data_IF_013692664728
#
_entry.id   IF_013692664728
#
_cell.length_a   1.000
_cell.length_b   1.000
_cell.length_c   1.000
_cell.angle_alpha   90.00
_cell.angle_beta   90.00
_cell.angle_gamma   90.00
#
_symmetry.space_group_name_H-M   'P 1'
#
loop_
_entity.id
_entity.type
_entity.pdbx_description
1 polymer ?
#
# COMPACT_ATOMS: atom_id res chain seq x y z
N UNK A 1 -66.24 -19.07 7.28
CA UNK A 1 -65.68 -19.82 6.48
C UNK A 1 -64.34 -19.20 6.95
N UNK A 2 -63.65 -20.11 6.68
CA UNK A 2 -61.94 -20.11 7.41
C UNK A 2 -60.99 -19.41 6.98
N UNK A 3 -60.10 -18.97 7.81
CA UNK A 3 -58.60 -18.34 7.56
C UNK A 3 -58.14 -19.70 6.82
N UNK A 4 -57.40 -19.76 6.14
CA UNK A 4 -56.08 -20.29 5.74
C UNK A 4 -54.95 -19.27 5.06
N UNK A 5 -53.81 -19.09 5.90
CA UNK A 5 -52.17 -18.79 5.75
C UNK A 5 -51.85 -19.80 5.10
N UNK A 6 -51.09 -19.02 3.92
CA UNK A 6 -50.04 -19.74 2.87
C UNK A 6 -49.00 -18.99 3.14
N UNK A 7 -47.49 -19.28 3.66
CA UNK A 7 -46.12 -19.04 3.85
C UNK A 7 -45.62 -18.40 2.88
N UNK A 8 -44.65 -17.70 2.49
CA UNK A 8 -43.78 -17.75 1.51
C UNK A 8 -42.55 -18.52 1.91
N UNK A 9 -42.10 -19.09 1.25
CA UNK A 9 -40.78 -19.75 1.17
C UNK A 9 -40.17 -19.24 -0.38
N UNK A 10 -39.94 -17.49 -0.05
CA UNK A 10 -38.55 -17.36 -0.73
C UNK A 10 -36.99 -18.06 -0.76
N UNK A 11 -36.73 -18.96 -1.59
CA UNK A 11 -35.45 -19.90 -1.54
C UNK A 11 -34.65 -19.74 -2.71
N UNK A 12 -33.84 -19.59 -2.14
CA UNK A 12 -32.18 -19.41 -3.65
C UNK A 12 -32.80 -18.40 -4.76
N UNK A 13 -31.39 -18.02 -5.07
CA UNK A 13 -29.89 -18.15 -4.75
C UNK A 13 -28.74 -17.17 -4.35
N UNK A 14 -29.28 -16.54 -3.40
CA UNK A 14 -27.84 -15.16 -2.78
C UNK A 14 -26.15 -16.86 -3.05
N UNK A 15 -25.77 -16.01 -4.45
CA UNK A 15 -24.72 -16.38 -4.68
C UNK A 15 -23.69 -15.83 -3.51
N UNK A 16 -23.64 -16.73 -2.60
CA UNK A 16 -21.88 -16.14 -1.71
C UNK A 16 -21.08 -15.48 -2.21
N UNK A 17 -21.26 -14.24 -2.39
CA UNK A 17 -19.99 -13.07 -2.21
C UNK A 17 -18.64 -13.98 -1.69
N UNK A 18 -18.52 -15.34 -2.07
CA UNK A 18 -17.11 -15.21 -1.21
C UNK A 18 -15.70 -14.68 -1.39
N UNK A 19 -16.18 -13.09 -0.16
CA UNK A 19 -15.46 -12.92 -0.09
C UNK A 19 -13.85 -13.54 0.17
N UNK A 20 -13.19 -14.14 -0.56
CA UNK A 20 -12.16 -14.75 -0.61
C UNK A 20 -11.33 -14.09 0.05
N UNK A 21 -11.33 -14.14 1.50
CA UNK A 21 -10.69 -14.44 2.85
C UNK A 21 -9.15 -13.90 2.25
N UNK A 22 -8.28 -12.81 2.03
CA UNK A 22 -6.98 -12.77 1.67
C UNK A 22 -6.21 -13.44 2.34
N UNK A 23 -5.46 -14.26 1.67
CA UNK A 23 -4.68 -15.21 2.40
C UNK A 23 -3.31 -14.90 2.73
N UNK A 24 -2.61 -15.14 3.93
CA UNK A 24 -1.52 -14.61 4.32
C UNK A 24 -0.49 -14.98 3.05
N UNK A 25 -0.14 -14.34 2.26
CA UNK A 25 1.21 -14.40 1.21
C UNK A 25 2.43 -15.14 1.23
N UNK A 26 2.88 -15.92 0.53
CA UNK A 26 4.36 -16.04 1.04
C UNK A 26 5.69 -14.77 0.35
N UNK A 27 5.13 -13.65 0.15
CA UNK A 27 5.18 -11.87 0.37
C UNK A 27 6.04 -11.52 1.79
N UNK A 28 7.27 -11.46 1.51
CA UNK A 28 7.91 -11.04 3.08
C UNK A 28 8.17 -9.53 2.30
N UNK A 29 7.47 -8.57 3.52
CA UNK A 29 7.99 -7.02 3.27
C UNK A 29 9.22 -6.63 4.22
N UNK A 30 9.89 -6.27 3.69
CA UNK A 30 11.25 -5.63 3.97
C UNK A 30 11.29 -4.30 4.08
N UNK A 31 10.97 -3.92 5.52
CA UNK A 31 11.39 -1.97 5.34
C UNK A 31 12.66 -1.74 5.31
N UNK A 32 12.63 -0.60 4.74
CA UNK A 32 13.92 -0.02 4.92
C UNK A 32 14.25 1.21 5.87
N UNK A 33 14.38 0.45 6.68
CA UNK A 33 13.98 0.89 8.24
C UNK A 33 12.67 0.94 9.22
N UNK A 34 12.46 0.90 10.05
CA UNK A 34 11.08 0.70 10.57
C UNK A 34 10.96 1.82 11.26
N UNK A 35 11.91 2.69 11.57
CA UNK A 35 11.13 3.80 12.27
C UNK A 35 10.97 5.11 11.29
N UNK A 36 10.08 6.18 11.47
CA UNK A 36 9.74 7.30 10.47
C UNK A 36 9.39 8.48 11.69
N UNK A 37 9.23 9.68 11.27
CA UNK A 37 8.93 10.59 11.89
C UNK A 37 7.59 11.84 11.47
N UNK A 38 6.92 12.02 12.21
CA UNK A 38 5.55 12.89 11.43
C UNK A 38 6.65 14.68 11.58
N UNK A 39 6.21 14.82 10.40
CA UNK A 39 7.14 16.74 9.69
C UNK A 39 6.39 17.18 9.93
N UNK A 40 6.23 18.25 10.46
CA UNK A 40 5.27 19.56 10.22
C UNK A 40 5.96 20.56 9.22
N UNK A 41 5.17 20.29 7.56
CA UNK A 41 5.37 20.90 6.77
C UNK A 41 4.73 20.57 5.56
N UNK A 42 4.98 21.30 3.84
CA UNK A 42 3.72 21.30 3.05
C UNK A 42 5.62 20.04 2.54
N UNK A 43 5.03 19.35 1.85
CA UNK A 43 6.04 18.04 1.04
C UNK A 43 5.02 17.41 -0.85
N UNK A 44 5.93 17.54 -1.54
CA UNK A 44 5.03 16.72 -3.13
C UNK A 44 5.29 15.19 -3.04
N UNK A 45 3.85 14.92 -3.61
CA UNK A 45 3.72 13.52 -3.58
C UNK A 45 4.69 12.59 -4.38
N UNK A 46 5.14 11.56 -5.03
CA UNK A 46 5.99 10.93 -5.38
C UNK A 46 5.49 11.44 -6.99
N UNK A 47 4.20 11.00 -7.20
CA UNK A 47 3.42 11.78 -8.76
C UNK A 47 4.10 12.66 -9.58
N UNK A 48 3.42 13.68 -8.81
CA UNK A 48 4.53 15.30 -8.78
C UNK A 48 5.97 15.10 -8.56
N UNK A 49 6.58 14.55 -8.04
CA UNK A 49 8.58 14.14 -8.45
C UNK A 49 8.70 13.67 -9.69
N UNK A 50 7.70 12.18 -9.97
CA UNK A 50 7.67 12.09 -11.51
C UNK A 50 7.71 13.05 -12.38
N UNK A 51 6.75 13.47 -12.49
CA UNK A 51 6.39 14.63 -13.62
C UNK A 51 6.75 15.91 -13.66
N UNK A 52 7.32 16.00 -12.62
CA UNK A 52 9.03 17.53 -12.58
C UNK A 52 9.81 16.75 -12.93
N UNK A 53 10.25 15.17 -13.06
CA UNK A 53 11.39 14.39 -13.66
C UNK A 53 11.19 14.85 -14.89
N UNK A 54 10.16 14.09 -15.39
CA UNK A 54 10.06 14.00 -16.62
C UNK A 54 9.44 15.19 -17.53
N UNK A 55 9.56 16.27 -16.97
CA UNK A 55 9.37 17.56 -17.66
C UNK A 55 9.47 18.47 -16.13
N UNK A 56 10.88 19.26 -17.06
CA UNK A 56 11.33 20.03 -16.01
C UNK A 56 10.24 21.44 -15.82
N UNK A 57 9.84 21.77 -16.35
CA UNK A 57 8.80 22.99 -16.71
C UNK A 57 7.47 22.91 -15.87
N UNK A 58 7.01 21.80 -15.93
CA UNK A 58 6.19 21.24 -14.80
C UNK A 58 6.07 22.37 -13.55
N UNK A 59 4.93 22.58 -13.04
CA UNK A 59 5.19 23.60 -12.01
C UNK A 59 5.01 22.23 -10.51
N UNK A 60 6.40 23.33 -9.76
CA UNK A 60 6.43 22.48 -8.91
C UNK A 60 5.13 22.50 -7.55
N UNK A 61 4.51 21.51 -7.31
CA UNK A 61 3.09 21.41 -6.62
C UNK A 61 3.60 21.18 -5.39
N UNK A 62 3.84 21.65 -4.43
CA UNK A 62 3.71 20.46 -2.70
C UNK A 62 1.50 19.99 -2.52
N UNK A 63 1.76 19.28 -2.58
CA UNK A 63 0.51 18.77 -2.55
C UNK A 63 0.15 17.77 -0.96
N UNK A 64 1.43 17.41 -0.01
CA UNK A 64 1.18 16.62 0.82
C UNK A 64 1.04 17.66 1.83
N UNK A 65 -0.30 18.02 2.90
CA UNK A 65 -0.48 18.84 3.56
C UNK A 65 -0.33 18.11 5.01
N UNK A 66 -0.27 19.55 6.25
CA UNK A 66 -0.61 18.50 7.82
C UNK A 66 0.91 18.04 8.22
N UNK A 67 0.63 17.26 9.33
CA UNK A 67 1.55 16.56 9.37
C UNK A 67 1.93 15.17 8.80
N UNK A 68 2.98 15.29 8.09
CA UNK A 68 3.41 14.18 7.08
C UNK A 68 4.32 13.08 7.85
N UNK A 69 4.79 11.92 7.46
CA UNK A 69 5.85 11.04 7.72
C UNK A 69 6.54 10.84 6.07
N UNK A 70 7.96 10.20 6.28
CA UNK A 70 8.68 9.73 5.25
C UNK A 70 9.15 8.55 5.70
N UNK A 71 8.58 7.62 4.83
CA UNK A 71 9.37 6.46 5.08
C UNK A 71 10.39 5.76 3.83
N UNK A 72 11.54 5.89 4.06
CA UNK A 72 13.03 5.49 3.16
C UNK A 72 12.62 4.76 2.16
N UNK A 73 11.81 2.89 2.40
CA UNK A 73 10.94 2.15 1.43
C UNK A 73 10.80 0.94 2.10
N UNK A 74 10.47 0.17 1.30
CA UNK A 74 10.71 -1.39 1.62
C UNK A 74 10.70 -2.53 0.26
N UNK A 75 11.53 -3.33 0.71
CA UNK A 75 11.99 -4.64 -0.40
C UNK A 75 10.75 -5.76 -0.09
N UNK A 76 9.78 -5.74 -1.17
CA UNK A 76 8.80 -6.85 -1.68
C UNK A 76 9.74 -8.09 -1.91
N UNK A 77 9.44 -9.34 -1.55
CA UNK A 77 10.30 -10.39 -1.97
C UNK A 77 9.46 -11.80 -1.58
N UNK A 78 9.25 -12.26 -3.08
CA UNK A 78 8.23 -12.90 -3.25
C UNK A 78 9.16 -14.81 -3.04
N UNK A 79 8.70 -15.75 -1.88
CA UNK A 79 9.78 -16.77 -2.15
C UNK A 79 9.58 -17.86 -3.19
N UNK A 80 8.24 -18.47 -3.11
CA UNK A 80 7.89 -18.75 -4.51
C UNK A 80 6.44 -18.01 -5.41
N UNK A 81 6.84 -17.28 -6.23
CA UNK A 81 5.84 -16.94 -6.76
C UNK A 81 5.96 -17.67 -8.18
N UNK A 82 4.62 -18.06 -8.65
CA UNK A 82 4.75 -19.04 -9.43
C UNK A 82 3.14 -18.45 -10.46
N UNK A 83 2.40 -17.77 -10.24
CA UNK A 83 1.69 -17.05 -10.99
C UNK A 83 2.41 -14.85 -11.27
N UNK A 84 2.11 -14.22 -11.91
CA UNK A 84 2.01 -12.94 -11.59
C UNK A 84 1.25 -12.38 -10.54
N UNK A 85 2.55 -11.29 -10.19
CA UNK A 85 1.39 -10.92 -8.66
C UNK A 85 1.42 -9.07 -9.16
N UNK A 86 0.68 -8.41 -9.07
CA UNK A 86 0.07 -7.36 -8.74
C UNK A 86 0.22 -6.68 -7.60
N UNK A 87 0.58 -5.91 -7.25
CA UNK A 87 0.27 -4.91 -5.87
C UNK A 87 -0.82 -3.75 -6.45
N UNK A 88 -1.89 -3.17 -5.55
CA UNK A 88 -2.14 -2.23 -5.88
C UNK A 88 -2.59 -1.77 -4.75
N UNK A 89 -2.15 -1.48 -3.37
CA UNK A 89 -2.02 -0.80 -2.38
C UNK A 89 -0.63 -1.00 -1.12
N UNK A 90 -0.39 -0.11 -0.50
CA UNK A 90 0.84 -0.09 1.20
C UNK A 90 -0.31 0.83 1.75
N UNK A 91 -0.75 0.20 2.57
CA UNK A 91 -1.70 0.84 3.44
C UNK A 91 -0.78 0.76 4.82
N UNK A 92 -1.04 2.02 5.74
CA UNK A 92 -0.19 2.31 7.23
C UNK A 92 -0.97 2.57 8.02
N UNK A 93 -1.07 2.32 9.04
CA UNK A 93 -2.17 2.58 10.39
C UNK A 93 -0.73 2.65 11.71
N UNK A 94 -1.40 3.78 11.93
CA UNK A 94 -0.41 4.09 13.18
C UNK A 94 -1.09 4.57 14.75
N UNK A 95 -0.85 3.65 15.87
CA UNK A 95 -1.85 3.98 17.02
C UNK A 95 -0.80 4.90 18.14
N UNK A 96 -1.67 5.55 19.38
CA UNK A 96 -0.90 5.77 20.67
C UNK A 96 -1.73 7.04 20.87
N UNK A 97 -2.17 6.03 22.35
CA UNK A 97 -3.62 6.62 23.12
C UNK A 97 -4.29 7.23 22.56
N UNK A 98 -4.32 8.54 22.32
CA UNK A 98 -5.54 9.67 21.72
C UNK A 98 -4.96 10.00 20.20
N UNK A 99 -3.75 9.52 19.53
CA UNK A 99 -3.39 9.65 18.29
C UNK A 99 -3.57 8.23 17.71
N UNK A 100 -4.27 8.38 16.65
CA UNK A 100 -4.52 7.16 15.48
C UNK A 100 -4.63 7.73 13.78
N UNK A 101 -4.10 6.96 13.52
CA UNK A 101 -3.90 7.78 11.88
C UNK A 101 -3.25 6.39 10.56
N UNK A 102 -4.67 6.88 9.67
CA UNK A 102 -4.13 5.78 8.79
C UNK A 102 -4.22 6.34 7.30
N UNK A 103 -3.11 5.88 6.90
CA UNK A 103 -2.63 6.20 5.43
C UNK A 103 -3.15 4.91 4.08
N UNK A 104 -3.47 5.43 2.78
CA UNK A 104 -3.38 4.54 1.81
C UNK A 104 -2.51 4.98 0.67
N UNK A 105 -1.40 4.28 -0.10
CA UNK A 105 -0.89 4.22 -1.24
C UNK A 105 -1.47 3.79 -2.53
N UNK A 106 -2.14 3.79 -2.92
CA UNK A 106 -2.27 2.86 -4.14
C UNK A 106 -2.35 3.92 -5.79
N UNK A 107 -2.91 3.62 -6.82
CA UNK A 107 -2.92 3.75 -8.16
C UNK A 107 -1.75 4.76 -8.59
N UNK A 108 -1.44 5.71 -8.94
CA UNK A 108 -0.58 6.21 -10.02
C UNK A 108 0.43 6.56 -8.59
N UNK A 109 0.11 7.33 -7.74
CA UNK A 109 1.04 7.11 -6.50
C UNK A 109 1.84 5.76 -6.27
N UNK A 110 1.31 5.06 -6.24
CA UNK A 110 2.00 3.65 -6.16
C UNK A 110 2.51 3.35 -7.42
N UNK A 111 2.26 3.52 -8.51
CA UNK A 111 3.24 3.51 -9.64
C UNK A 111 4.40 4.33 -9.64
N UNK A 112 4.39 5.76 -9.60
CA UNK A 112 5.35 6.48 -9.77
C UNK A 112 6.62 6.03 -8.05
N UNK A 113 5.96 5.23 -6.84
CA UNK A 113 7.10 5.11 -6.37
C UNK A 113 7.85 4.25 -6.67
N UNK A 114 7.39 3.50 -8.03
CA UNK A 114 8.59 1.98 -8.30
C UNK A 114 8.55 2.61 -9.59
N UNK A 115 8.49 3.55 -9.91
CA UNK A 115 9.09 4.56 -11.56
C UNK A 115 10.87 4.41 -11.37
N UNK A 116 10.77 4.03 -12.94
CA UNK A 116 12.27 3.81 -13.47
C UNK A 116 12.83 2.28 -12.56
N UNK A 117 12.09 1.26 -12.22
CA UNK A 117 12.55 -0.10 -11.72
C UNK A 117 12.43 -0.90 -12.94
N UNK A 118 12.34 -0.71 -13.99
CA UNK A 118 12.39 -1.53 -15.36
C UNK A 118 13.08 -0.34 -16.36
N UNK A 119 14.28 0.15 -16.29
CA UNK A 119 14.89 0.67 -17.03
C UNK A 119 14.31 2.15 -18.10
N UNK A 120 13.92 3.03 -16.84
CA UNK A 120 12.97 3.89 -17.83
C UNK A 120 11.11 4.06 -18.31
N UNK A 121 11.02 2.55 -17.75
CA UNK A 121 9.61 2.54 -17.84
C UNK A 121 8.87 2.69 -16.56
N UNK A 122 7.71 3.13 -16.47
CA UNK A 122 6.72 3.28 -15.97
C UNK A 122 6.40 1.72 -15.32
N UNK A 123 6.73 1.24 -14.21
CA UNK A 123 5.82 0.27 -13.55
C UNK A 123 4.31 -0.01 -13.44
N UNK A 124 3.78 -0.87 -14.30
CA UNK A 124 2.26 -1.60 -14.02
C UNK A 124 1.94 -2.09 -12.97
N UNK A 125 2.73 -2.49 -11.89
CA UNK A 125 1.94 -3.12 -10.52
C UNK A 125 2.52 -4.72 -10.32
N UNK A 126 3.03 -5.30 -11.76
CA UNK A 126 3.04 -6.58 -12.25
C UNK A 126 4.30 -6.77 -11.16
N UNK A 127 4.92 -8.17 -10.55
CA UNK A 127 5.93 -8.66 -10.50
C UNK A 127 5.61 -10.47 -11.66
N UNK A 128 6.33 -10.44 -11.91
CA UNK A 128 6.51 -12.07 -12.60
C UNK A 128 7.28 -12.90 -11.86
N UNK A 129 6.86 -13.99 -12.09
CA UNK A 129 7.82 -15.08 -11.45
C UNK A 129 9.24 -14.98 -12.30
N UNK A 130 10.08 -15.15 -11.32
CA UNK A 130 11.88 -15.52 -12.27
C UNK A 130 12.01 -16.62 -12.70
N UNK A 131 12.53 -16.62 -13.72
CA UNK A 131 12.43 -18.46 -14.65
C UNK A 131 13.79 -19.08 -14.12
N UNK A 132 14.43 -18.37 -12.91
CA UNK A 132 15.49 -19.37 -12.00
C UNK A 132 15.46 -18.64 -10.96
N UNK A 133 15.67 -19.57 -10.02
CA UNK A 133 15.10 -20.12 -8.36
C UNK A 133 15.88 -18.48 -7.65
N UNK A 134 15.46 -17.53 -8.20
CA UNK A 134 15.67 -16.21 -7.52
C UNK A 134 14.36 -15.57 -7.24
N UNK A 135 14.26 -15.61 -5.58
CA UNK A 135 13.33 -14.83 -5.54
C UNK A 135 12.67 -13.28 -6.13
N UNK A 136 11.64 -13.35 -6.77
CA UNK A 136 11.06 -12.13 -7.37
C UNK A 136 10.91 -11.26 -6.51
N UNK A 137 11.82 -9.81 -6.49
CA UNK A 137 11.73 -8.60 -5.74
C UNK A 137 11.86 -7.30 -5.80
N UNK A 138 10.59 -6.80 -5.57
CA UNK A 138 10.28 -5.38 -5.90
C UNK A 138 11.26 -4.55 -4.93
N UNK A 139 12.23 -4.20 -5.32
CA UNK A 139 12.89 -2.95 -4.37
C UNK A 139 13.43 -1.63 -4.65
N UNK A 140 13.06 -0.82 -3.78
CA UNK A 140 12.65 0.83 -3.82
C UNK A 140 14.30 1.29 -4.12
N UNK A 141 14.68 1.03 -5.14
CA UNK A 141 15.88 1.23 -5.48
C UNK A 141 16.43 2.66 -5.37
N UNK A 142 16.96 3.28 -4.94
CA UNK A 142 17.45 5.06 -5.08
C UNK A 142 16.16 5.36 -5.84
N UNK A 143 15.03 5.76 -5.42
CA UNK A 143 13.92 6.33 -5.58
C UNK A 143 13.98 8.18 -5.70
N UNK A 144 13.80 8.84 -6.80
CA UNK A 144 13.17 9.83 -7.19
C UNK A 144 12.21 10.27 -5.54
N UNK A 145 11.60 9.56 -5.47
CA UNK A 145 10.60 9.68 -4.00
C UNK A 145 10.94 8.72 -2.73
N UNK A 146 9.85 9.12 -1.73
CA UNK A 146 10.08 8.57 -0.90
C UNK A 146 8.57 8.45 -0.41
N UNK A 147 8.19 7.17 0.18
CA UNK A 147 7.01 6.88 0.71
C UNK A 147 6.39 7.69 1.82
N UNK A 148 5.64 9.03 0.84
CA UNK A 148 4.69 10.17 2.14
C UNK A 148 3.25 9.98 1.89
N UNK A 149 2.58 10.15 3.44
CA UNK A 149 1.15 10.40 3.66
C UNK A 149 1.55 11.68 4.48
N UNK A 150 0.35 12.41 4.44
CA UNK A 150 0.25 13.73 5.04
C UNK A 150 -1.11 14.09 5.03
N UNK A 151 -1.68 15.17 6.08
CA UNK A 151 -2.92 14.85 7.13
C UNK A 151 -2.70 14.59 8.51
N UNK A 152 -2.01 13.83 9.18
CA UNK A 152 -2.26 13.53 10.42
C UNK A 152 -2.52 14.19 11.35
N UNK A 153 -3.60 14.46 12.25
CA UNK A 153 -3.91 15.31 13.63
C UNK A 153 -3.28 14.97 14.64
N UNK A 154 -2.03 15.77 15.08
CA UNK A 154 -1.53 15.87 16.06
C UNK A 154 -2.33 16.17 17.30
N UNK A 155 -2.83 15.27 18.71
CA UNK A 155 -3.83 15.67 19.48
C UNK A 155 -3.20 17.01 20.15
N UNK A 156 -2.00 16.55 20.87
CA UNK A 156 -1.49 18.08 21.23
C UNK A 156 0.24 17.87 20.39
N UNK A 157 0.75 19.08 20.10
CA UNK A 157 1.83 19.17 19.10
C UNK A 157 3.10 20.15 20.00
N UNK A 158 2.86 19.77 21.73
CA UNK A 158 3.72 20.21 22.78
C UNK A 158 4.24 18.95 23.23
N UNK A 159 3.72 17.59 22.91
CA UNK A 159 3.77 16.12 23.43
C UNK A 159 4.12 15.17 22.51
N UNK A 160 5.52 14.95 22.70
CA UNK A 160 6.05 13.59 22.61
C UNK A 160 5.74 12.65 22.56
N UNK A 161 5.21 11.74 21.51
CA UNK A 161 4.75 10.23 21.27
C UNK A 161 5.46 9.37 20.92
N UNK A 162 5.21 8.27 20.51
CA UNK A 162 5.71 7.25 19.27
C UNK A 162 4.81 6.29 19.59
N UNK A 163 3.71 6.00 18.02
CA UNK A 163 2.91 5.05 18.11
C UNK A 163 3.76 4.20 17.55
N UNK A 164 3.13 3.41 17.65
CA UNK A 164 3.22 2.05 17.31
C UNK A 164 2.63 1.15 15.61
N UNK A 165 3.08 1.05 14.35
CA UNK A 165 1.95 1.05 13.07
C UNK A 165 2.62 -0.17 12.33
N UNK A 166 1.25 -0.77 11.35
CA UNK A 166 1.32 -1.38 10.55
C UNK A 166 1.90 -1.31 9.44
N UNK A 167 2.75 -1.61 8.58
CA UNK A 167 2.32 -1.21 6.95
C UNK A 167 1.80 -2.80 6.71
N UNK A 168 0.94 -2.25 5.23
CA UNK A 168 0.33 -3.47 4.77
C UNK A 168 0.54 -3.64 3.26
N UNK A 169 0.63 -4.69 2.91
CA UNK A 169 0.89 -4.39 1.14
C UNK A 169 -0.29 -5.72 0.84
N UNK A 170 -1.23 -4.89 -0.15
CA UNK A 170 -2.62 -5.77 -0.71
C UNK A 170 -2.14 -5.95 -2.28
N UNK A 171 -2.42 -7.11 -2.73
CA UNK A 171 -2.73 -7.43 -4.24
C UNK A 171 -3.11 -8.89 -4.60
N UNK A 172 -2.87 -9.26 -5.93
CA UNK A 172 -3.48 -10.57 -6.32
C UNK A 172 -2.49 -10.92 -7.03
N UNK A 173 -2.64 -12.03 -7.02
CA UNK A 173 -1.80 -13.05 -8.12
C UNK A 173 -2.94 -13.65 -9.13
N UNK A 174 -2.34 -13.44 -10.48
CA UNK A 174 -3.14 -13.54 -11.35
C UNK A 174 -2.68 -14.92 -12.36
N UNK A 175 -3.19 -15.78 -12.33
CA UNK A 175 -3.14 -16.95 -13.27
C UNK A 175 -2.92 -17.00 -14.45
N UNK A 176 -2.07 -17.96 -15.49
CA UNK A 176 -2.38 -17.69 -16.86
C UNK A 176 -3.64 -18.18 -17.45
N UNK A 177 -4.83 -18.46 -16.83
CA UNK A 177 -6.22 -18.49 -16.84
C UNK A 177 -7.35 -17.48 -16.67
N UNK A 178 -6.46 -16.32 -16.00
CA UNK A 178 -6.98 -15.15 -15.56
C UNK A 178 -7.59 -15.30 -14.18
N UNK A 179 -7.61 -16.35 -13.69
CA UNK A 179 -7.89 -16.54 -11.82
C UNK A 179 -7.00 -15.12 -11.05
N UNK A 180 -7.71 -14.84 -10.43
CA UNK A 180 -6.94 -13.84 -9.42
C UNK A 180 -7.51 -14.33 -8.12
N UNK A 181 -6.36 -14.52 -7.39
CA UNK A 181 -6.47 -15.10 -6.07
C UNK A 181 -5.78 -13.42 -4.90
N UNK A 182 -6.49 -12.91 -4.02
CA UNK A 182 -5.68 -12.08 -3.13
C UNK A 182 -4.79 -12.05 -2.42
N UNK A 183 -3.77 -11.44 -2.21
CA UNK A 183 -3.02 -11.29 -1.24
C UNK A 183 -2.49 -10.42 -0.41
N UNK A 184 -1.82 -10.74 0.94
CA UNK A 184 -1.85 -9.58 1.90
C UNK A 184 -0.30 -9.69 2.59
N UNK A 185 0.28 -8.98 2.69
CA UNK A 185 1.69 -9.23 3.76
C UNK A 185 1.69 -7.86 4.44
N UNK A 186 2.14 -8.56 6.23
CA UNK A 186 1.97 -7.37 6.72
C UNK A 186 3.67 -6.99 7.22
N UNK A 187 3.76 -5.76 8.06
CA UNK A 187 5.61 -5.36 8.58
C UNK A 187 4.89 -4.80 9.56
N UNK A 188 5.83 -4.44 10.51
CA UNK A 188 5.51 -3.42 11.95
C UNK A 188 6.56 -2.50 11.42
N UNK A 189 6.10 -0.93 11.97
CA UNK A 189 6.90 0.05 11.51
C UNK A 189 6.29 0.85 13.40
N UNK A 190 6.75 2.18 13.39
CA UNK A 190 6.94 3.54 14.47
C UNK A 190 6.65 4.47 14.05
N UNK A 191 6.06 5.30 14.50
CA UNK A 191 6.08 6.62 13.82
C UNK A 191 6.11 7.56 15.07
N UNK A 192 6.85 8.34 14.97
CA UNK A 192 7.52 9.65 16.50
C UNK A 192 7.04 10.70 16.61
N UNK A 193 6.77 11.63 16.73
CA UNK A 193 6.48 12.71 17.18
C UNK A 193 6.82 13.58 17.85
N UNK A 194 7.90 14.28 17.91
CA UNK A 194 9.16 14.75 18.70
C UNK A 194 8.97 16.88 18.39
#
# INVERSE_FOLDING_TARGET
MNSLKFIAISCMLLSALSCSKAQDSDLVVTPTGTTSYLINASAQSCTNIVAVSKNPQTTVTQDITGYYFNYQGATLAWKNLTDTAYVVSIDFEFASGAFAYNCSISGDELLALFYNFTDGTSWDGSLAPASNATTPTLRQTASLCRIRCGGAAVPDPKKTFTASGTMTVKGFQKSPNGDETPFKAKTQLRLLYQ
#
